data_IF_419938801537
#
_entry.id   IF_419938801537
#
_cell.length_a   1.000
_cell.length_b   1.000
_cell.length_c   1.000
_cell.angle_alpha   90.00
_cell.angle_beta   90.00
_cell.angle_gamma   90.00
#
_symmetry.space_group_name_H-M   'P 1'
#
loop_
_entity.id
_entity.type
_entity.pdbx_description
1 polymer ?
#
# COMPACT_ATOMS: atom_id res chain seq x y z
N UNK A 1 31.97 -22.14 -4.24
CA UNK A 1 31.82 -21.11 -4.23
C UNK A 1 30.63 -21.49 -4.49
N UNK A 2 29.99 -22.26 -3.71
CA UNK A 2 28.67 -22.64 -3.33
C UNK A 2 27.72 -22.13 -2.35
N UNK A 3 28.36 -22.17 -1.53
CA UNK A 3 27.99 -21.47 0.01
C UNK A 3 27.38 -20.15 -0.33
N UNK A 4 27.82 -19.12 -0.82
CA UNK A 4 27.86 -17.80 -0.69
C UNK A 4 26.30 -17.74 -1.57
N UNK A 5 26.05 -18.09 -2.98
CA UNK A 5 25.17 -18.11 -3.22
C UNK A 5 23.75 -18.28 -2.70
N UNK A 6 24.12 -19.40 -1.46
CA UNK A 6 22.46 -20.06 -1.38
C UNK A 6 22.27 -19.43 -0.12
N UNK A 7 23.46 -18.20 0.38
CA UNK A 7 23.55 -17.26 1.47
C UNK A 7 22.70 -15.88 1.22
N UNK A 8 23.10 -15.71 -0.30
CA UNK A 8 22.34 -15.01 -1.04
C UNK A 8 20.94 -15.05 -1.48
N UNK A 9 21.04 -15.91 -1.79
CA UNK A 9 19.56 -16.45 -2.03
C UNK A 9 18.24 -16.59 -0.59
N UNK A 10 18.91 -16.82 0.38
CA UNK A 10 18.06 -16.87 0.95
C UNK A 10 17.87 -15.49 1.43
N UNK A 11 19.21 -14.58 1.81
CA UNK A 11 18.70 -12.85 1.85
C UNK A 11 18.07 -12.31 1.31
N UNK A 12 18.15 -12.57 -0.12
CA UNK A 12 17.36 -11.94 -1.21
C UNK A 12 15.59 -12.97 -1.01
N UNK A 13 15.46 -13.84 -0.93
CA UNK A 13 13.81 -14.56 -0.39
C UNK A 13 12.95 -13.85 0.60
N UNK A 14 13.87 -13.20 1.65
CA UNK A 14 13.50 -12.32 2.89
C UNK A 14 13.60 -11.42 2.30
N UNK A 15 14.46 -10.62 1.50
CA UNK A 15 14.20 -9.62 0.51
C UNK A 15 13.04 -8.96 -0.29
N UNK A 16 12.47 -10.57 -0.68
CA UNK A 16 11.39 -10.26 -1.78
C UNK A 16 10.20 -10.00 -1.22
N UNK A 17 9.86 -10.54 0.25
CA UNK A 17 8.79 -10.41 0.84
C UNK A 17 8.68 -9.33 0.65
N UNK A 18 9.36 -8.31 1.36
CA UNK A 18 9.26 -6.90 1.78
C UNK A 18 9.14 -6.07 0.13
N UNK A 19 8.82 -6.36 -1.01
CA UNK A 19 8.85 -5.50 -2.13
C UNK A 19 7.51 -5.29 -2.08
N UNK A 20 6.31 -6.36 -1.71
CA UNK A 20 5.43 -5.69 -1.81
C UNK A 20 4.98 -5.52 -0.92
N UNK A 21 5.84 -5.15 0.19
CA UNK A 21 5.08 -4.83 1.47
C UNK A 21 5.33 -3.50 1.81
N UNK A 22 6.61 -3.12 1.80
CA UNK A 22 6.94 -1.84 2.60
C UNK A 22 8.65 -2.40 2.81
N UNK A 23 9.08 -1.90 2.93
CA UNK A 23 10.47 -1.97 3.59
C UNK A 23 10.71 -1.51 4.68
N UNK A 24 10.71 -2.42 5.74
CA UNK A 24 11.08 -1.74 7.12
C UNK A 24 12.76 -0.84 7.15
N UNK A 25 12.67 0.26 7.08
CA UNK A 25 13.80 0.81 7.26
C UNK A 25 13.80 1.27 8.19
N UNK A 26 14.67 1.35 9.48
CA UNK A 26 14.45 1.35 11.10
C UNK A 26 14.61 3.43 11.20
N UNK A 27 13.83 3.53 11.80
CA UNK A 27 13.58 4.87 12.25
C UNK A 27 15.05 5.55 12.74
N UNK A 28 15.68 6.01 11.90
CA UNK A 28 16.79 6.98 13.11
C UNK A 28 15.98 8.11 13.55
N UNK A 29 15.83 7.80 14.86
CA UNK A 29 15.74 9.15 15.87
C UNK A 29 15.82 10.85 15.13
N UNK A 30 14.67 10.77 14.41
CA UNK A 30 14.90 12.36 14.13
C UNK A 30 14.40 13.01 14.77
N UNK A 31 14.17 14.61 15.48
CA UNK A 31 13.26 15.18 15.80
C UNK A 31 12.00 15.34 15.83
N UNK A 32 11.31 15.26 16.42
CA UNK A 32 9.34 15.30 16.25
C UNK A 32 9.40 17.02 15.67
N UNK A 33 8.61 16.23 14.65
CA UNK A 33 7.83 18.08 13.93
C UNK A 33 7.08 18.46 14.44
N UNK A 34 8.11 19.81 15.11
CA UNK A 34 7.23 21.14 15.65
C UNK A 34 6.53 21.49 14.37
N UNK A 35 4.73 21.41 14.60
CA UNK A 35 4.00 22.23 14.10
C UNK A 35 3.88 23.45 14.16
N UNK A 36 4.06 24.46 12.89
CA UNK A 36 3.52 26.10 13.40
C UNK A 36 2.32 26.22 14.29
N UNK A 37 1.90 27.39 14.56
CA UNK A 37 0.30 27.30 15.07
C UNK A 37 -0.49 27.60 13.78
N UNK A 38 -1.32 26.73 14.05
CA UNK A 38 -2.78 26.58 12.51
C UNK A 38 -3.12 28.04 12.23
N UNK A 39 -3.70 28.06 10.84
CA UNK A 39 -4.35 29.77 10.40
C UNK A 39 -5.62 28.98 10.31
N UNK A 40 -6.89 29.45 10.52
CA UNK A 40 -8.11 29.09 10.40
C UNK A 40 -8.58 29.04 8.71
N UNK A 41 -8.49 27.83 8.31
CA UNK A 41 -8.73 28.24 7.01
C UNK A 41 -10.86 28.62 7.26
N UNK A 42 -10.72 29.72 6.60
CA UNK A 42 -12.78 30.12 6.35
C UNK A 42 -12.68 29.61 4.68
N UNK A 43 -13.61 28.79 4.50
CA UNK A 43 -14.18 28.77 3.36
C UNK A 43 -14.86 27.55 3.26
N UNK A 44 -16.76 27.22 3.18
CA UNK A 44 -17.31 26.61 2.96
C UNK A 44 -17.41 26.06 1.66
N UNK A 45 -18.04 24.98 1.03
CA UNK A 45 -18.11 24.28 0.26
C UNK A 45 -16.92 23.26 -0.79
N UNK A 46 -17.75 22.11 -0.48
CA UNK A 46 -17.24 20.75 -1.18
C UNK A 46 -15.82 20.01 -1.18
N UNK A 47 -16.37 19.43 0.05
CA UNK A 47 -15.71 18.13 0.30
C UNK A 47 -16.17 16.91 0.05
N UNK A 48 -16.32 16.32 -1.12
CA UNK A 48 -17.41 15.67 -1.41
C UNK A 48 -17.29 14.16 -0.69
N UNK A 49 -15.97 13.98 -0.45
CA UNK A 49 -15.27 12.71 0.29
C UNK A 49 -15.48 12.85 1.40
N UNK A 50 -15.73 13.72 2.18
CA UNK A 50 -16.48 13.62 3.47
C UNK A 50 -17.46 13.04 3.84
N UNK A 51 -17.54 11.92 5.15
CA UNK A 51 -18.77 11.48 5.27
C UNK A 51 -18.46 9.79 5.76
N UNK A 52 -19.33 8.68 6.04
CA UNK A 52 -19.30 7.54 6.30
C UNK A 52 -19.22 6.66 5.19
N UNK A 53 -18.32 6.08 4.92
CA UNK A 53 -18.48 4.67 3.41
C UNK A 53 -17.79 3.70 4.21
N UNK A 54 -18.93 2.87 3.20
CA UNK A 54 -18.88 0.73 3.85
C UNK A 54 -17.52 0.48 2.85
N UNK A 55 -16.84 -0.28 3.35
CA UNK A 55 -15.46 -0.78 2.90
C UNK A 55 -16.42 -1.85 1.49
N UNK A 56 -15.91 -1.80 0.10
CA UNK A 56 -16.40 -2.42 -0.67
C UNK A 56 -15.33 -3.60 -1.08
N UNK A 57 -14.27 -2.62 -1.29
CA UNK A 57 -13.00 -3.68 -1.75
C UNK A 57 -11.63 -3.55 -2.12
N UNK A 58 -10.79 -4.04 -2.09
CA UNK A 58 -9.80 -3.51 -2.79
C UNK A 58 -9.09 -4.33 -4.15
N UNK A 59 -8.98 -3.93 -4.97
CA UNK A 59 -7.63 -4.59 -5.99
C UNK A 59 -6.43 -3.91 -6.13
N UNK A 60 -5.21 -4.68 -5.69
CA UNK A 60 -4.13 -4.56 -6.37
C UNK A 60 -2.97 -5.03 -7.52
N UNK A 61 -2.54 -4.23 -8.58
CA UNK A 61 -1.79 -4.63 -9.45
C UNK A 61 -0.40 -3.75 -9.06
N UNK A 62 0.57 -4.62 -8.81
CA UNK A 62 1.96 -3.79 -8.61
C UNK A 62 2.90 -4.72 -8.96
N UNK A 63 3.75 -3.87 -9.31
CA UNK A 63 5.28 -3.99 -9.76
C UNK A 63 6.38 -3.71 -9.19
N UNK A 64 7.58 -4.35 -8.43
CA UNK A 64 8.89 -4.16 -7.77
C UNK A 64 9.74 -4.20 -8.16
N UNK A 65 10.69 -3.50 -8.61
CA UNK A 65 12.03 -4.15 -9.06
C UNK A 65 13.16 -3.40 -8.79
N UNK A 66 13.87 -4.22 -7.60
CA UNK A 66 15.05 -3.95 -7.62
C UNK A 66 16.28 -4.19 -8.19
N UNK A 67 17.77 -3.37 -7.87
CA UNK A 67 18.89 -3.87 -8.59
C UNK A 67 19.96 -3.55 -7.92
N UNK A 68 20.74 -4.32 -8.22
CA UNK A 68 21.94 -4.35 -6.69
C UNK A 68 23.18 -5.46 -7.50
N UNK A 69 24.20 -4.65 -7.98
CA UNK A 69 25.25 -5.61 -7.85
C UNK A 69 25.54 -6.69 -8.95
N UNK A 70 24.94 -5.95 -10.79
CA UNK A 70 24.66 -7.32 -11.09
C UNK A 70 23.40 -8.10 -11.15
N UNK A 71 22.85 -8.15 -10.14
CA UNK A 71 21.35 -8.91 -9.74
C UNK A 71 20.55 -7.97 -9.63
N UNK A 72 19.39 -8.42 -10.56
CA UNK A 72 17.81 -7.73 -10.41
C UNK A 72 16.59 -8.51 -10.04
N UNK A 73 16.23 -8.07 -9.11
CA UNK A 73 14.58 -8.84 -8.66
C UNK A 73 13.47 -8.37 -9.65
N UNK A 74 12.40 -8.92 -9.73
CA UNK A 74 11.60 -7.86 -10.20
C UNK A 74 10.31 -9.24 -9.58
N UNK A 75 9.35 -8.70 -8.73
CA UNK A 75 8.30 -8.90 -8.52
C UNK A 75 7.07 -8.35 -8.54
N UNK A 76 5.86 -9.58 -8.88
CA UNK A 76 4.57 -8.75 -9.42
C UNK A 76 3.79 -9.16 -8.33
N UNK A 77 3.07 -8.44 -8.09
CA UNK A 77 1.91 -8.58 -6.93
C UNK A 77 0.29 -8.63 -7.51
N UNK A 78 -0.44 -9.83 -7.39
CA UNK A 78 -2.09 -9.38 -7.57
C UNK A 78 -2.44 -9.26 -6.80
N UNK A 79 -3.36 -9.06 -6.32
CA UNK A 79 -4.23 -9.38 -5.70
C UNK A 79 -5.95 -8.92 -5.41
N UNK A 80 -6.72 -9.53 -4.79
CA UNK A 80 -8.40 -8.96 -4.76
C UNK A 80 -8.74 -8.91 -3.42
N UNK A 81 -9.41 -8.19 -2.34
CA UNK A 81 -9.83 -9.03 -1.41
C UNK A 81 -11.11 -9.67 -1.65
N UNK A 82 -11.50 -10.03 -0.69
CA UNK A 82 -13.49 -10.65 -0.42
C UNK A 82 -13.36 -10.32 0.91
N UNK A 83 -14.90 -10.82 1.43
CA UNK A 83 -15.33 -10.68 2.99
C UNK A 83 -15.34 -9.52 3.16
N UNK A 84 -15.01 -8.73 2.60
CA UNK A 84 -14.70 -7.02 2.87
C UNK A 84 -16.19 -6.51 4.02
N UNK A 85 -15.36 -5.86 5.43
CA UNK A 85 -16.12 -5.40 5.79
C UNK A 85 -15.50 -4.03 6.76
N UNK A 86 -16.22 -3.25 7.09
CA UNK A 86 -15.45 -2.36 7.74
C UNK A 86 -15.60 -1.00 7.42
N UNK A 87 -16.00 0.20 8.30
CA UNK A 87 -16.51 1.37 7.99
C UNK A 87 -15.44 2.62 7.81
N UNK A 88 -15.35 3.09 6.90
CA UNK A 88 -14.74 4.48 6.96
C UNK A 88 -14.73 5.91 7.14
N UNK A 89 -14.20 6.75 7.82
CA UNK A 89 -15.13 8.15 8.33
C UNK A 89 -14.15 8.87 7.74
N UNK A 90 -14.61 9.72 6.78
CA UNK A 90 -13.56 10.95 6.41
C UNK A 90 -14.15 11.73 7.05
N UNK A 91 -13.15 12.84 8.04
CA UNK A 91 -13.37 13.35 8.63
C UNK A 91 -13.31 15.22 8.41
N UNK A 92 -12.19 15.26 6.94
CA UNK A 92 -11.49 16.41 6.13
C UNK A 92 -9.94 16.67 6.97
N UNK A 93 -9.82 15.68 7.56
CA UNK A 93 -8.43 15.52 8.34
C UNK A 93 -8.04 14.38 8.37
N UNK A 94 -8.79 13.01 8.98
CA UNK A 94 -8.53 11.92 9.32
C UNK A 94 -9.32 11.12 8.36
N UNK A 95 -8.84 9.65 7.91
CA UNK A 95 -9.54 8.34 7.33
C UNK A 95 -9.89 7.42 9.15
N UNK A 96 -10.81 7.64 9.61
CA UNK A 96 -11.05 6.41 10.78
C UNK A 96 -11.77 5.33 9.89
N UNK A 97 -10.81 3.91 10.46
CA UNK A 97 -11.22 2.83 9.93
C UNK A 97 -11.73 2.24 11.08
N UNK A 98 -12.99 1.76 10.77
CA UNK A 98 -13.52 0.65 12.27
C UNK A 98 -13.88 -0.60 11.43
N UNK A 99 -13.37 -1.44 12.62
CA UNK A 99 -13.63 -3.22 12.06
C UNK A 99 -13.35 -3.40 10.59
N UNK A 100 -12.63 -3.15 10.10
CA UNK A 100 -11.89 -3.71 8.76
C UNK A 100 -11.53 -4.83 8.72
N UNK A 101 -11.89 -5.92 8.09
CA UNK A 101 -11.83 -7.14 7.89
C UNK A 101 -12.03 -7.66 6.72
N UNK A 102 -10.85 -8.36 5.73
CA UNK A 102 -10.84 -9.26 4.66
C UNK A 102 -10.48 -10.20 4.39
N UNK A 103 -11.06 -10.84 3.15
CA UNK A 103 -9.52 -12.24 2.50
C UNK A 103 -9.22 -11.85 1.82
N UNK A 104 -7.98 -12.12 1.62
CA UNK A 104 -6.85 -11.52 0.23
C UNK A 104 -6.87 -12.89 -0.48
N UNK A 105 -7.05 -12.72 -1.60
CA UNK A 105 -6.99 -14.07 -2.96
C UNK A 105 -5.84 -12.89 -4.08
N UNK A 106 -4.95 -13.85 -4.12
CA UNK A 106 -3.91 -13.61 -5.20
C UNK A 106 -3.22 -14.21 -5.51
N UNK A 107 -1.86 -13.98 -6.31
CA UNK A 107 -0.71 -14.41 -6.39
C UNK A 107 0.51 -13.10 -6.52
N UNK A 108 1.30 -13.64 -5.56
CA UNK A 108 3.32 -13.27 -5.40
C UNK A 108 3.99 -13.75 -6.74
N UNK A 109 4.27 -13.44 -7.55
CA UNK A 109 5.42 -13.47 -8.32
C UNK A 109 6.81 -13.32 -8.46
N UNK A 110 8.05 -13.72 -8.01
CA UNK A 110 9.44 -12.88 -7.94
C UNK A 110 10.02 -14.07 -8.69
N UNK A 111 10.80 -12.86 -9.22
CA UNK A 111 12.02 -13.24 -10.81
C UNK A 111 13.22 -12.97 -10.44
N UNK A 112 13.99 -13.53 -10.01
CA UNK A 112 15.46 -13.11 -9.88
C UNK A 112 16.20 -13.45 -11.29
N UNK A 113 16.93 -11.95 -11.51
CA UNK A 113 18.12 -12.15 -12.81
C UNK A 113 19.18 -11.96 -12.12
N UNK A 114 20.18 -12.53 -12.79
CA UNK A 114 22.18 -11.86 -12.81
C UNK A 114 22.47 -12.25 -14.32
N UNK A 115 22.32 -10.27 -14.52
CA UNK A 115 22.94 -10.14 -15.70
C UNK A 115 21.26 -10.29 -16.77
N UNK A 116 21.23 -10.89 -17.63
CA UNK A 116 20.33 -11.58 -18.18
C UNK A 116 19.63 -12.72 -18.47
N UNK A 117 19.76 -13.58 -17.36
CA UNK A 117 19.82 -14.87 -17.47
C UNK A 117 18.86 -14.96 -15.84
N UNK A 118 17.90 -15.85 -15.87
CA UNK A 118 16.99 -16.24 -14.60
C UNK A 118 17.74 -17.19 -13.93
N UNK A 119 17.66 -16.64 -12.47
CA UNK A 119 18.28 -17.40 -11.64
C UNK A 119 17.19 -18.36 -10.65
N UNK A 120 16.29 -17.23 -10.25
CA UNK A 120 15.13 -17.57 -9.71
C UNK A 120 13.90 -17.32 -10.54
N UNK A 121 12.79 -18.46 -10.20
CA UNK A 121 11.57 -17.67 -10.72
C UNK A 121 10.30 -18.38 -10.08
N UNK A 122 9.55 -17.82 -8.67
CA UNK A 122 9.10 -18.62 -7.81
C UNK A 122 7.17 -17.85 -7.93
N UNK A 123 6.09 -18.96 -7.79
CA UNK A 123 5.11 -17.92 -7.75
C UNK A 123 4.64 -18.57 -6.04
N UNK A 124 3.91 -17.84 -5.16
CA UNK A 124 3.22 -18.30 -3.98
C UNK A 124 1.71 -17.44 -3.72
N UNK A 125 0.95 -18.37 -3.74
CA UNK A 125 -0.19 -17.88 -3.94
C UNK A 125 -0.61 -17.73 -2.62
N UNK A 126 -1.79 -16.61 -2.70
CA UNK A 126 -2.22 -15.82 -1.83
C UNK A 126 -3.36 -16.13 -0.99
N UNK A 127 -3.50 -16.41 0.28
CA UNK A 127 -5.07 -16.74 0.70
C UNK A 127 -5.06 -16.79 2.18
N UNK A 128 -5.66 -15.51 2.56
CA UNK A 128 -5.17 -15.16 3.86
C UNK A 128 -6.66 -14.13 4.36
N UNK A 129 -7.10 -14.63 5.67
CA UNK A 129 -8.07 -13.97 5.97
C UNK A 129 -7.46 -12.84 7.05
N UNK A 130 -8.02 -11.20 7.15
CA UNK A 130 -7.42 -10.49 7.63
C UNK A 130 -8.11 -10.19 9.12
N UNK A 131 -7.73 -10.75 10.25
CA UNK A 131 -8.69 -10.22 11.91
C UNK A 131 -8.86 -8.79 11.43
N UNK A 132 -10.52 -8.44 12.16
CA UNK A 132 -10.73 -6.89 12.10
C UNK A 132 -9.49 -5.99 12.76
N UNK A 133 -9.92 -5.20 12.78
CA UNK A 133 -9.15 -4.11 13.05
C UNK A 133 -9.75 -2.56 12.94
N UNK A 134 -8.74 -1.58 13.63
CA UNK A 134 -8.86 -0.16 13.44
C UNK A 134 -7.64 0.54 13.13
N UNK A 135 -8.03 1.44 12.61
CA UNK A 135 -6.49 2.50 12.37
C UNK A 135 -7.32 4.07 11.96
N UNK A 136 -6.42 4.79 12.27
CA UNK A 136 -6.83 6.43 11.81
C UNK A 136 -5.55 6.85 10.97
N UNK A 137 -6.01 7.48 9.88
CA UNK A 137 -4.50 7.88 8.76
C UNK A 137 -5.42 9.14 8.75
N UNK A 138 -3.85 9.97 9.09
CA UNK A 138 -3.82 11.26 8.60
C UNK A 138 -3.96 11.23 6.75
N UNK A 139 -4.83 12.41 6.68
CA UNK A 139 -4.89 12.69 4.78
C UNK A 139 -5.29 14.25 4.79
N UNK A 140 -4.46 14.28 3.56
CA UNK A 140 -4.58 15.98 2.72
C UNK A 140 -5.59 15.86 1.96
N UNK A 141 -6.47 16.47 1.44
CA UNK A 141 -7.16 16.69 -0.03
C UNK A 141 -6.15 17.91 -0.81
N UNK A 142 -5.35 17.19 -2.16
CA UNK A 142 -4.74 18.13 -2.53
C UNK A 142 -5.58 19.01 -3.36
N UNK A 143 -6.22 18.31 -4.34
CA UNK A 143 -7.29 19.27 -4.83
C UNK A 143 -9.03 17.95 -5.12
N UNK A 144 -9.64 18.88 -5.81
CA UNK A 144 -11.38 18.25 -5.96
C UNK A 144 -10.97 16.37 -6.30
N UNK A 145 -10.17 15.69 -6.99
CA UNK A 145 -9.54 14.93 -7.53
C UNK A 145 -8.67 14.30 -6.95
N UNK A 146 -8.09 14.54 -5.80
CA UNK A 146 -6.60 13.98 -5.43
C UNK A 146 -6.67 14.74 -3.75
N UNK A 147 -6.30 13.27 -3.01
CA UNK A 147 -5.89 13.30 -1.93
C UNK A 147 -4.29 12.67 -1.57
N UNK A 148 -3.89 12.79 -0.74
CA UNK A 148 -2.82 12.41 -0.13
C UNK A 148 -2.77 11.69 1.84
N UNK A 149 -2.56 10.73 1.27
CA UNK A 149 -2.41 9.79 2.57
C UNK A 149 -1.39 9.69 3.24
N UNK A 150 -1.50 9.96 4.62
CA UNK A 150 0.46 9.67 5.05
C UNK A 150 0.47 8.29 5.46
N UNK A 151 -0.69 7.79 5.32
CA UNK A 151 -0.18 5.81 5.58
C UNK A 151 -1.39 5.41 4.15
N UNK A 152 -0.89 4.22 4.41
CA UNK A 152 -2.37 3.14 3.74
C UNK A 152 -2.85 2.68 4.88
N UNK A 153 -4.06 2.00 4.33
CA UNK A 153 -5.09 1.42 5.49
C UNK A 153 -5.27 -0.33 5.20
N UNK A 154 -4.55 -0.97 4.15
CA UNK A 154 -4.53 -2.09 3.77
C UNK A 154 -3.04 -2.70 4.32
N UNK A 155 -3.20 -3.44 5.41
CA UNK A 155 -1.76 -4.41 5.95
C UNK A 155 -1.36 -4.81 4.69
N UNK A 156 0.28 -4.74 5.09
CA UNK A 156 1.51 -5.72 3.91
C UNK A 156 1.05 -7.08 4.72
N UNK A 157 1.06 -7.47 3.14
CA UNK A 157 1.03 -9.10 2.67
C UNK A 157 2.07 -9.96 2.99
N UNK A 158 3.27 -8.98 3.19
CA UNK A 158 4.81 -9.66 2.60
C UNK A 158 5.34 -10.51 3.75
N UNK A 159 4.66 -10.69 5.13
CA UNK A 159 5.27 -11.00 6.36
C UNK A 159 5.12 -10.86 7.70
N UNK A 160 4.81 -9.96 7.80
CA UNK A 160 4.43 -8.84 9.26
C UNK A 160 2.89 -8.81 9.36
N UNK A 161 2.45 -9.41 9.80
CA UNK A 161 1.02 -8.91 10.37
C UNK A 161 0.94 -7.37 10.96
N UNK A 162 0.37 -6.32 10.49
CA UNK A 162 0.22 -5.06 11.69
C UNK A 162 1.44 -4.07 10.87
N UNK A 163 2.33 -4.23 9.99
CA UNK A 163 2.60 -3.15 9.09
C UNK A 163 2.06 -2.43 8.12
N UNK A 164 1.64 -1.27 8.49
CA UNK A 164 0.62 -0.21 7.35
C UNK A 164 1.44 0.07 6.34
N UNK A 165 0.67 -0.44 5.14
CA UNK A 165 1.31 0.19 4.03
C UNK A 165 1.52 1.62 3.79
N UNK A 166 2.93 1.95 2.48
CA UNK A 166 3.20 3.35 2.70
C UNK A 166 1.65 4.14 2.08
N UNK A 167 1.66 5.11 2.59
CA UNK A 167 0.74 6.32 2.22
C UNK A 167 0.89 7.41 0.76
N UNK A 168 0.51 7.72 0.10
CA UNK A 168 0.85 8.62 -1.27
C UNK A 168 -0.61 8.74 -1.27
N UNK A 169 -0.39 9.81 -2.87
CA UNK A 169 -1.71 10.68 -3.84
C UNK A 169 -2.22 9.32 -4.14
N UNK A 170 -4.11 9.72 -3.86
CA UNK A 170 -4.56 8.46 -4.24
C UNK A 170 -5.50 9.66 -5.12
N UNK A 171 -5.68 9.04 -6.30
CA UNK A 171 -7.25 9.83 -7.52
C UNK A 171 -8.97 9.57 -6.55
N UNK A 172 -9.62 10.65 -6.67
CA UNK A 172 -10.85 10.16 -6.29
C UNK A 172 -11.42 10.31 -7.40
N UNK A 173 -12.68 9.26 -7.43
CA UNK A 173 -13.42 9.07 -8.47
C UNK A 173 -14.59 8.55 -7.85
N UNK A 174 -15.85 9.33 -8.40
CA UNK A 174 -17.83 9.13 -7.62
C UNK A 174 -18.31 8.86 -9.14
N UNK A 175 -19.39 7.35 -8.55
CA UNK A 175 -20.14 7.21 -9.46
C UNK A 175 -21.32 6.70 -8.16
N UNK A 176 -22.23 7.47 -8.49
CA UNK A 176 -23.58 7.28 -7.42
C UNK A 176 -22.76 7.76 -6.24
N UNK A 177 -23.51 6.70 -5.49
CA UNK A 177 -23.05 6.20 -3.88
C UNK A 177 -21.46 5.55 -3.92
N UNK A 178 -20.68 5.59 -4.98
CA UNK A 178 -19.92 4.91 -5.47
C UNK A 178 -17.99 5.98 -5.19
N UNK A 179 -17.45 5.77 -4.02
CA UNK A 179 -16.26 6.04 -4.08
C UNK A 179 -15.01 5.16 -4.34
N UNK A 180 -14.38 5.69 -5.23
CA UNK A 180 -13.15 4.96 -5.89
C UNK A 180 -12.67 5.72 -5.31
N UNK A 181 -10.73 4.92 -4.69
CA UNK A 181 -9.58 5.87 -4.56
C UNK A 181 -8.95 4.98 -5.77
N UNK A 182 -7.81 5.69 -6.64
CA UNK A 182 -6.66 4.67 -6.79
C UNK A 182 -5.58 5.53 -6.77
N UNK A 183 -4.59 4.95 -6.12
CA UNK A 183 -3.23 4.99 -5.98
C UNK A 183 -2.43 4.41 -7.15
N UNK A 184 -1.45 5.54 -7.91
CA UNK A 184 -0.49 5.33 -8.43
C UNK A 184 0.88 4.88 -7.66
N UNK A 185 1.06 3.68 -7.71
CA UNK A 185 2.23 3.16 -7.26
C UNK A 185 3.56 3.63 -7.64
N UNK A 186 3.52 4.14 -8.82
CA UNK A 186 4.82 5.00 -9.85
C UNK A 186 5.20 6.34 -8.99
N UNK A 187 4.49 6.72 -8.69
CA UNK A 187 4.47 8.01 -7.65
C UNK A 187 4.67 7.55 -5.75
N UNK A 188 5.38 6.46 -5.59
CA UNK A 188 5.83 5.90 -4.12
C UNK A 188 6.99 5.55 -4.15
N UNK A 189 7.75 6.69 -3.37
CA UNK A 189 9.51 6.49 -4.21
C UNK A 189 9.69 6.09 -2.94
N UNK A 190 10.54 5.03 -2.97
CA UNK A 190 11.54 3.60 -2.41
C UNK A 190 12.73 3.63 -2.93
N UNK A 191 13.62 3.76 -1.56
CA UNK A 191 15.08 4.60 -2.11
C UNK A 191 15.45 2.73 -2.31
N UNK A 192 16.47 2.62 -3.70
CA UNK A 192 16.83 1.60 -4.04
C UNK A 192 15.55 0.47 -4.83
N UNK A 193 14.66 0.59 -4.94
CA UNK A 193 13.74 0.05 -5.74
C UNK A 193 12.65 0.68 -6.22
N UNK A 194 12.27 0.44 -7.44
CA UNK A 194 11.12 1.03 -8.49
C UNK A 194 9.88 -0.06 -8.04
N UNK A 195 8.90 1.26 -7.86
CA UNK A 195 7.27 0.65 -7.75
C UNK A 195 6.65 1.42 -8.86
N UNK A 196 5.61 0.43 -9.60
CA UNK A 196 4.53 0.71 -10.26
C UNK A 196 3.48 -0.40 -10.26
N UNK A 197 2.48 -0.11 -10.85
CA UNK A 197 0.95 -0.51 -10.71
C UNK A 197 -0.04 0.97 -10.26
N UNK A 198 -1.11 -0.07 -9.67
CA UNK A 198 -1.95 0.57 -9.21
C UNK A 198 -2.56 0.00 -7.52
N UNK A 199 -2.95 0.69 -6.66
CA UNK A 199 -4.01 0.32 -6.00
C UNK A 199 -5.42 0.73 -6.08
N UNK A 200 -6.71 0.14 -6.50
CA UNK A 200 -7.86 0.34 -6.46
C UNK A 200 -8.59 0.31 -5.16
N UNK A 201 -8.66 0.61 -4.58
CA UNK A 201 -10.08 0.63 -3.23
C UNK A 201 -11.31 1.62 -3.72
N UNK A 202 -12.20 0.50 -3.69
CA UNK A 202 -13.86 1.07 -3.37
C UNK A 202 -14.70 1.14 -1.92
N UNK A 203 -16.02 2.20 -2.28
CA UNK A 203 -16.35 2.43 -1.10
C UNK A 203 -17.95 2.66 -1.37
N UNK A 204 -18.48 2.20 -0.83
CA UNK A 204 -19.88 2.91 -0.83
C UNK A 204 -20.54 3.34 0.37
N UNK A 205 -21.60 4.70 -0.20
CA UNK A 205 -21.86 5.78 0.91
C UNK A 205 -22.90 5.05 1.65
N UNK A 206 -22.53 5.47 3.06
CA UNK A 206 -23.84 5.07 4.00
C UNK A 206 -24.77 6.11 4.48
#
# INVERSE_FOLDING_TARGET
MSRFTSLYLLAFSLLTLSACGSLEMAHPDGPTPVNPPGTPSTGGGKNKIEGTWSFVGVTNNSVATSSQDGMKAVMTCFYKTSNNQGDFVFDGKNITVKNLSYTIAGDIRSVLYAGTEVVNDMTLPMNMAMPPYAAIIPYKQLDENTLYMEKGFIQDVSGMLGTESHGGPAKISFNGDSLVLTTDLGQVDIPGSKLSGSIVSKYVKK
#
